data_IF_820590525177
#
_entry.id   IF_820590525177
#
_cell.length_a   1.000
_cell.length_b   1.000
_cell.length_c   1.000
_cell.angle_alpha   90.00
_cell.angle_beta   90.00
_cell.angle_gamma   90.00
#
_symmetry.space_group_name_H-M   'P 1'
#
loop_
_entity.id
_entity.type
_entity.pdbx_description
1 polymer ?
#
# COMPACT_ATOMS: atom_id res chain seq x y z
N UNK A 1 -8.58 14.68 -3.85
CA UNK A 1 -8.79 15.19 -5.51
C UNK A 1 -8.23 13.85 -6.34
N UNK A 2 -6.62 14.09 -5.84
CA UNK A 2 -5.37 12.94 -6.72
C UNK A 2 -5.85 11.87 -6.69
N UNK A 3 -6.38 11.23 -5.55
CA UNK A 3 -6.26 9.84 -5.32
C UNK A 3 -7.37 9.24 -6.02
N UNK A 4 -8.20 9.92 -6.28
CA UNK A 4 -9.59 9.50 -6.90
C UNK A 4 -9.16 9.67 -7.86
N UNK A 5 -8.44 10.85 -8.88
CA UNK A 5 -8.01 10.75 -10.00
C UNK A 5 -7.65 9.48 -10.80
N UNK A 6 -6.46 9.46 -9.68
CA UNK A 6 -5.92 7.80 -10.27
C UNK A 6 -6.63 6.59 -10.40
N UNK A 7 -7.40 6.71 -9.53
CA UNK A 7 -8.25 5.10 -9.42
C UNK A 7 -9.31 5.36 -10.43
N UNK A 8 -9.93 6.48 -11.07
CA UNK A 8 -10.54 6.73 -12.43
C UNK A 8 -9.87 6.16 -13.29
N UNK A 9 -8.66 6.64 -13.62
CA UNK A 9 -8.04 6.60 -14.69
C UNK A 9 -7.34 5.48 -15.33
N UNK A 10 -7.10 4.50 -13.50
CA UNK A 10 -6.86 2.92 -13.74
C UNK A 10 -8.05 2.71 -14.65
N UNK A 11 -9.17 2.71 -14.10
CA UNK A 11 -10.23 1.90 -14.02
C UNK A 11 -10.99 1.95 -15.50
N UNK A 12 -10.92 3.41 -16.16
CA UNK A 12 -10.74 3.61 -17.76
C UNK A 12 -10.05 2.80 -18.52
N UNK A 13 -8.72 3.20 -17.96
CA UNK A 13 -7.66 2.44 -19.03
C UNK A 13 -8.31 0.75 -18.97
N UNK A 14 -8.35 0.05 -17.57
CA UNK A 14 -8.66 -1.54 -17.66
C UNK A 14 -10.02 -1.30 -18.85
N UNK A 15 -11.06 -0.91 -18.80
CA UNK A 15 -12.09 -1.13 -19.46
C UNK A 15 -11.32 -0.88 -21.13
N UNK A 16 -10.52 -0.13 -21.04
CA UNK A 16 -10.10 0.00 -22.89
C UNK A 16 -9.11 -0.73 -22.88
N UNK A 17 -8.58 -1.25 -22.37
CA UNK A 17 -7.75 -2.63 -22.89
C UNK A 17 -8.37 -3.75 -22.83
N UNK A 18 -9.37 -4.24 -21.73
CA UNK A 18 -10.67 -5.23 -22.32
C UNK A 18 -11.19 -5.03 -23.58
N UNK A 19 -11.93 -3.98 -23.82
CA UNK A 19 -12.34 -3.47 -24.57
C UNK A 19 -11.69 -3.82 -26.47
N UNK A 20 -10.15 -2.92 -26.24
CA UNK A 20 -9.42 -3.29 -27.28
C UNK A 20 -9.40 -5.00 -27.40
N UNK A 21 -8.73 -5.60 -26.22
CA UNK A 21 -8.60 -7.15 -26.41
C UNK A 21 -10.24 -7.81 -26.89
N UNK A 22 -10.86 -7.14 -26.59
CA UNK A 22 -12.09 -8.12 -26.95
C UNK A 22 -12.84 -7.86 -28.98
N UNK A 23 -12.32 -6.65 -29.01
CA UNK A 23 -12.63 -6.60 -30.57
C UNK A 23 -11.35 -7.05 -31.11
N UNK A 24 -10.20 -7.50 -30.73
CA UNK A 24 -9.34 -7.68 -31.36
C UNK A 24 -9.14 -9.61 -31.44
N UNK A 25 -9.72 -10.65 -30.06
CA UNK A 25 -10.24 -11.74 -30.44
C UNK A 25 -11.49 -12.08 -31.02
N UNK A 26 -12.60 -11.11 -31.63
CA UNK A 26 -13.49 -11.12 -32.18
C UNK A 26 -13.28 -11.14 -33.53
N UNK A 27 -12.37 -10.40 -33.85
CA UNK A 27 -11.63 -10.40 -35.23
C UNK A 27 -11.18 -11.39 -36.00
N UNK A 28 -10.22 -11.42 -35.03
CA UNK A 28 -8.75 -12.33 -35.49
C UNK A 28 -9.29 -13.79 -34.78
N UNK A 29 -9.58 -14.38 -33.97
CA UNK A 29 -10.24 -15.53 -34.04
C UNK A 29 -11.64 -15.81 -34.36
N UNK A 30 -12.26 -14.99 -34.53
CA UNK A 30 -13.79 -15.15 -35.27
C UNK A 30 -14.86 -15.49 -33.74
N UNK A 31 -14.27 -15.50 -32.88
CA UNK A 31 -15.48 -16.01 -31.39
C UNK A 31 -16.55 -14.85 -31.10
N UNK A 32 -17.62 -15.24 -30.69
CA UNK A 32 -18.54 -13.80 -30.34
C UNK A 32 -18.18 -12.65 -29.40
N UNK A 33 -19.11 -11.81 -29.36
CA UNK A 33 -18.41 -10.82 -28.10
C UNK A 33 -18.28 -11.36 -26.92
N UNK A 34 -19.06 -12.11 -26.36
CA UNK A 34 -19.09 -12.43 -25.43
C UNK A 34 -17.72 -13.54 -24.83
N UNK A 35 -18.13 -14.34 -25.91
CA UNK A 35 -16.67 -15.44 -25.14
C UNK A 35 -15.07 -14.38 -25.60
N UNK A 36 -15.15 -13.40 -26.71
CA UNK A 36 -13.92 -12.29 -26.33
C UNK A 36 -13.72 -11.85 -25.64
N UNK A 37 -14.62 -11.40 -25.00
CA UNK A 37 -14.98 -10.45 -23.68
C UNK A 37 -14.35 -11.62 -22.32
N UNK A 38 -14.91 -12.74 -22.11
CA UNK A 38 -14.99 -13.76 -21.39
C UNK A 38 -13.28 -14.01 -21.13
N UNK A 39 -12.54 -14.68 -22.71
CA UNK A 39 -11.30 -14.34 -22.78
C UNK A 39 -10.06 -13.81 -22.30
N UNK A 40 -10.59 -12.18 -22.33
CA UNK A 40 -9.70 -10.85 -22.37
C UNK A 40 -9.41 -10.59 -20.92
N UNK A 41 -11.36 -11.18 -20.28
CA UNK A 41 -11.15 -10.59 -18.87
C UNK A 41 -10.33 -11.62 -17.93
N UNK A 42 -10.33 -13.00 -18.33
CA UNK A 42 -9.74 -14.43 -17.41
C UNK A 42 -8.41 -14.32 -18.02
N UNK A 43 -7.59 -13.64 -18.68
CA UNK A 43 -6.74 -13.35 -19.43
C UNK A 43 -5.64 -12.32 -18.41
N UNK A 44 -6.63 -11.15 -18.53
CA UNK A 44 -6.16 -9.91 -17.97
C UNK A 44 -6.08 -9.90 -16.20
N UNK A 45 -7.00 -11.17 -15.46
CA UNK A 45 -7.41 -11.42 -13.88
C UNK A 45 -6.56 -12.78 -14.02
N UNK A 46 -5.54 -13.45 -14.81
CA UNK A 46 -4.56 -14.19 -14.53
C UNK A 46 -5.13 -15.44 -13.97
N UNK A 47 -6.72 -15.86 -14.10
CA UNK A 47 -7.03 -16.93 -13.68
C UNK A 47 -7.10 -18.14 -14.34
N UNK A 48 -6.96 -17.45 -16.11
CA UNK A 48 -6.93 -18.36 -17.09
C UNK A 48 -6.95 -19.97 -16.98
N UNK A 49 -8.11 -20.29 -17.06
CA UNK A 49 -9.03 -21.73 -17.19
C UNK A 49 -8.46 -22.47 -18.37
N UNK A 50 -7.93 -21.81 -19.51
CA UNK A 50 -7.78 -22.89 -20.56
C UNK A 50 -8.46 -23.35 -21.73
N UNK A 51 -9.86 -23.06 -21.24
CA UNK A 51 -11.27 -23.59 -22.52
C UNK A 51 -11.01 -23.12 -23.33
N UNK A 52 -10.65 -21.63 -23.58
CA UNK A 52 -10.50 -20.93 -24.78
C UNK A 52 -9.05 -20.51 -25.00
N UNK A 53 -8.63 -20.92 -26.25
CA UNK A 53 -6.75 -20.60 -26.55
C UNK A 53 -6.75 -20.29 -27.72
N UNK A 54 -6.28 -18.80 -28.34
CA UNK A 54 -6.30 -18.75 -30.18
C UNK A 54 -5.82 -19.68 -30.37
N UNK A 55 -6.41 -20.22 -31.42
CA UNK A 55 -5.54 -20.73 -32.53
C UNK A 55 -5.08 -20.50 -34.16
N UNK A 56 -4.89 -19.13 -34.08
CA UNK A 56 -4.53 -18.42 -34.95
C UNK A 56 -3.18 -17.99 -34.57
N UNK A 57 -1.92 -18.03 -35.58
CA UNK A 57 -0.79 -17.51 -35.07
C UNK A 57 -0.84 -15.79 -34.63
N UNK A 58 -1.91 -15.25 -35.09
CA UNK A 58 -1.71 -13.65 -34.88
C UNK A 58 -2.41 -13.89 -33.55
N UNK A 59 -3.36 -14.76 -33.15
CA UNK A 59 -4.09 -14.20 -31.88
C UNK A 59 -3.01 -14.72 -31.02
N UNK A 60 -2.44 -15.91 -31.01
CA UNK A 60 -1.15 -16.07 -30.15
C UNK A 60 -0.68 -15.38 -29.65
N UNK A 61 0.28 -14.50 -31.02
CA UNK A 61 1.30 -13.31 -30.97
C UNK A 61 0.37 -12.26 -30.28
N UNK A 62 -1.06 -12.09 -30.32
CA UNK A 62 -1.69 -11.06 -29.34
C UNK A 62 -2.19 -11.37 -28.11
N UNK A 63 -2.10 -12.62 -27.89
CA UNK A 63 -2.49 -12.89 -26.82
C UNK A 63 -1.22 -12.69 -25.73
N UNK A 64 0.21 -12.98 -26.56
CA UNK A 64 1.54 -12.69 -25.60
C UNK A 64 1.82 -11.39 -25.28
N UNK A 65 1.21 -10.39 -26.54
CA UNK A 65 1.44 -9.16 -25.75
C UNK A 65 0.45 -8.38 -25.06
N UNK A 66 -0.44 -9.11 -25.58
CA UNK A 66 -1.75 -8.76 -24.18
C UNK A 66 -1.13 -8.96 -22.96
N UNK A 67 -0.95 -10.29 -22.69
CA UNK A 67 -0.72 -10.30 -21.12
C UNK A 67 0.61 -9.58 -20.33
N UNK A 68 1.83 -9.61 -21.55
CA UNK A 68 2.47 -8.40 -21.07
C UNK A 68 2.27 -6.90 -20.67
N UNK A 69 0.57 -6.53 -21.33
CA UNK A 69 0.73 -4.95 -20.98
C UNK A 69 -0.61 -5.07 -19.79
N UNK A 70 -1.19 -6.38 -19.76
CA UNK A 70 -1.83 -6.62 -18.65
C UNK A 70 -1.05 -7.06 -17.01
N UNK A 71 0.31 -7.09 -17.48
CA UNK A 71 1.09 -7.40 -16.18
C UNK A 71 1.44 -5.79 -15.52
N UNK A 72 1.83 -4.97 -16.73
CA UNK A 72 2.14 -3.57 -16.20
C UNK A 72 0.82 -3.17 -15.69
N UNK A 73 -0.13 -3.52 -15.92
CA UNK A 73 -1.21 -2.64 -15.66
C UNK A 73 -1.64 -3.17 -14.05
N UNK A 74 -1.28 -4.49 -13.59
CA UNK A 74 -1.74 -5.27 -12.93
C UNK A 74 -0.45 -4.70 -11.13
N UNK A 75 0.91 -4.47 -11.71
CA UNK A 75 1.56 -3.87 -11.31
C UNK A 75 1.67 -2.70 -10.85
N UNK A 76 1.18 -1.69 -11.37
CA UNK A 76 0.46 -0.34 -11.32
C UNK A 76 -0.83 -0.32 -10.36
N UNK A 77 -1.88 -1.12 -10.64
CA UNK A 77 -2.55 -1.32 -9.12
C UNK A 77 -2.37 -1.90 -7.91
N UNK A 78 -1.34 -3.20 -7.71
CA UNK A 78 -0.69 -3.63 -6.29
C UNK A 78 0.14 -2.14 -6.49
N UNK A 79 0.70 -1.39 -6.46
CA UNK A 79 1.23 -0.51 -6.37
C UNK A 79 0.53 1.11 -5.45
N UNK A 80 -0.79 1.14 -6.11
CA UNK A 80 -1.78 1.86 -5.76
C UNK A 80 -2.49 1.61 -4.33
N UNK A 81 -2.93 0.24 -4.74
CA UNK A 81 -3.29 -0.64 -3.10
C UNK A 81 -2.38 -0.73 -2.00
N UNK A 82 -1.21 -1.03 -2.13
CA UNK A 82 -0.42 -0.77 -1.12
C UNK A 82 -0.12 0.44 -0.58
N UNK A 83 -0.23 1.57 -1.27
CA UNK A 83 0.17 3.22 -0.96
C UNK A 83 -1.11 3.47 -0.13
N UNK A 84 -2.46 2.76 -1.30
CA UNK A 84 -3.46 2.93 -0.25
C UNK A 84 -3.70 2.87 1.23
N UNK A 85 -3.45 1.14 1.58
CA UNK A 85 -2.83 0.80 2.68
C UNK A 85 -2.29 1.43 3.58
N UNK A 86 -0.92 1.70 3.29
CA UNK A 86 0.13 2.45 4.46
C UNK A 86 -0.25 3.84 5.17
N UNK A 87 -0.91 4.69 3.62
CA UNK A 87 -1.79 5.85 4.38
C UNK A 87 -2.61 5.30 5.59
N UNK A 88 -3.30 4.45 5.50
CA UNK A 88 -4.32 3.80 6.75
C UNK A 88 -4.07 3.91 7.78
N UNK A 89 -2.57 3.50 7.82
CA UNK A 89 -1.41 2.67 9.53
C UNK A 89 -1.28 4.20 10.09
N UNK A 90 -0.64 5.00 8.80
CA UNK A 90 -0.16 6.27 9.29
C UNK A 90 -1.39 7.40 10.12
N UNK A 91 -2.08 7.54 10.33
CA UNK A 91 -3.18 7.79 10.75
C UNK A 91 -3.68 7.30 12.01
N UNK A 92 -2.93 6.23 12.17
CA UNK A 92 -3.06 5.05 13.24
C UNK A 92 -2.07 5.35 14.34
N UNK A 93 -1.01 5.29 13.46
CA UNK A 93 0.66 5.58 14.09
C UNK A 93 0.42 6.91 14.45
N UNK A 94 0.20 8.21 13.91
CA UNK A 94 0.16 9.37 13.98
C UNK A 94 -0.30 9.69 15.84
N UNK A 95 -1.97 9.33 15.81
CA UNK A 95 -2.56 9.28 16.96
C UNK A 95 -1.96 8.61 18.30
N UNK A 96 -1.28 7.60 18.31
CA UNK A 96 -0.50 6.67 18.80
C UNK A 96 0.24 7.57 19.57
N UNK A 97 1.22 8.40 18.45
CA UNK A 97 2.60 8.55 19.14
C UNK A 97 2.28 10.30 19.51
N UNK A 98 0.62 11.04 19.24
CA UNK A 98 0.69 12.34 19.65
C UNK A 98 0.28 11.75 21.31
N UNK A 99 -0.61 10.33 21.61
CA UNK A 99 -1.05 10.22 22.77
C UNK A 99 0.12 9.50 23.95
N UNK A 100 0.96 8.98 23.31
CA UNK A 100 2.13 8.36 24.04
C UNK A 100 3.02 10.21 24.28
N UNK A 101 3.11 11.05 23.22
CA UNK A 101 4.01 12.10 23.50
C UNK A 101 3.40 13.37 24.64
N UNK A 102 1.93 13.35 25.04
CA UNK A 102 1.26 14.00 26.02
C UNK A 102 1.39 13.09 27.34
N UNK A 103 1.90 11.71 27.15
CA UNK A 103 2.32 10.69 28.79
C UNK A 103 3.59 11.15 29.14
N UNK A 104 4.07 11.91 28.47
CA UNK A 104 5.49 11.60 28.28
C UNK A 104 6.40 13.11 28.31
N UNK A 105 5.95 14.26 29.48
CA UNK A 105 6.33 15.24 29.89
C UNK A 105 7.01 14.57 31.47
N UNK A 106 8.34 14.37 31.63
CA UNK A 106 8.42 13.87 32.56
C UNK A 106 8.99 15.20 33.17
N UNK A 107 8.17 15.04 34.93
CA UNK A 107 7.78 15.46 35.69
C UNK A 107 9.66 15.42 35.99
N UNK A 108 9.91 16.37 36.11
CA UNK A 108 11.90 15.98 37.23
C UNK A 108 11.69 15.56 37.87
N UNK A 109 12.30 14.54 38.04
CA UNK A 109 12.27 13.94 39.52
C UNK A 109 12.68 15.01 40.66
N UNK A 110 12.28 14.94 41.15
CA UNK A 110 12.60 16.25 42.64
C UNK A 110 13.86 15.70 43.05
N UNK A 111 14.80 16.34 43.22
CA UNK A 111 16.26 15.78 43.15
C UNK A 111 16.05 15.23 44.37
N UNK A 112 16.10 13.93 44.48
CA UNK A 112 16.39 12.69 45.25
C UNK A 112 17.41 12.85 46.48
N UNK A 113 18.74 14.12 46.04
CA UNK A 113 19.43 14.38 46.21
C UNK A 113 20.38 15.39 47.43
N UNK A 114 18.52 16.27 47.46
CA UNK A 114 18.56 17.46 48.34
C UNK A 114 18.68 16.60 50.35
N UNK A 115 18.71 16.04 50.42
CA UNK A 115 18.82 14.74 51.67
C UNK A 115 19.74 14.39 52.90
N UNK A 116 21.44 14.56 51.82
CA UNK A 116 22.52 14.59 52.24
C UNK A 116 23.47 15.81 52.34
N UNK A 117 22.83 16.94 52.68
CA UNK A 117 23.90 17.86 53.16
C UNK A 117 24.79 17.39 54.63
N UNK A 118 25.77 16.96 54.76
CA UNK A 118 26.28 16.37 56.23
C UNK A 118 26.26 17.76 57.25
N UNK A 119 25.22 17.76 58.28
CA UNK A 119 25.26 18.44 59.31
C UNK A 119 27.08 19.20 59.38
N UNK A 120 26.99 20.10 59.92
CA UNK A 120 28.71 20.53 60.05
C UNK A 120 28.68 20.10 61.24
N UNK A 121 30.30 20.23 61.74
CA UNK A 121 30.31 19.20 63.16
C UNK A 121 30.58 20.05 64.21
N UNK A 122 29.44 19.47 65.02
CA UNK A 122 28.84 20.39 66.67
C UNK A 122 30.84 20.77 67.13
N UNK A 123 30.85 22.58 67.17
CA UNK A 123 32.08 22.88 67.68
C UNK A 123 31.88 22.48 69.50
N UNK A 124 32.58 21.34 69.54
CA UNK A 124 32.96 21.26 70.98
C UNK A 124 33.83 22.74 72.42
N UNK A 125 32.88 22.98 72.19
CA UNK A 125 33.51 24.24 73.42
C UNK A 125 34.39 23.62 74.87
N UNK A 126 35.29 23.61 74.54
CA UNK A 126 36.38 23.70 75.44
C UNK A 126 35.90 24.49 76.80
N UNK A 127 35.08 23.86 77.56
CA UNK A 127 35.29 24.43 79.06
C UNK A 127 36.90 24.09 79.22
N UNK A 128 37.73 25.08 79.33
CA UNK A 128 39.13 25.50 80.56
C UNK A 128 38.51 26.40 81.60
N UNK A 129 39.62 25.59 82.74
CA UNK A 129 39.03 26.08 84.19
C UNK A 129 38.92 27.66 84.29
#
# INVERSE_FOLDING_TARGET
MTSLLKIITLLVTLALVVLGGTVFFHYVEGWSWLDSYFFTVVTLSTVGYGEMVPASAMGRIGTTVFIFVGLGIFAVAVQQFGAFTVRKREEHTEWLVARLGHQHQPSEPSAANEDDIPEPPKRRTSKTP
#
